data_IF_148447367915
#
_entry.id   IF_148447367915
#
_cell.length_a   1.000
_cell.length_b   1.000
_cell.length_c   1.000
_cell.angle_alpha   90.00
_cell.angle_beta   90.00
_cell.angle_gamma   90.00
#
_symmetry.space_group_name_H-M   'P 1'
#
loop_
_entity.id
_entity.type
_entity.pdbx_description
1 polymer ?
#
# COMPACT_ATOMS: atom_id res chain seq x y z
N UNK A 1 16.22 -1.35 15.37
CA UNK A 1 15.90 -1.04 13.91
C UNK A 1 14.94 0.39 14.11
N UNK A 2 15.38 1.34 13.27
CA UNK A 2 14.31 2.33 13.17
C UNK A 2 13.41 2.04 12.32
N UNK A 3 11.89 3.04 11.96
CA UNK A 3 11.13 2.73 11.15
C UNK A 3 10.49 3.89 10.98
N UNK A 4 10.70 4.79 9.25
CA UNK A 4 9.90 5.88 9.09
C UNK A 4 8.56 5.48 8.38
N UNK A 5 7.41 6.11 9.35
CA UNK A 5 6.25 5.53 9.20
C UNK A 5 5.10 6.74 8.55
N UNK A 6 4.42 6.05 7.57
CA UNK A 6 3.30 6.80 6.93
C UNK A 6 1.99 6.11 7.01
N UNK A 7 1.31 6.72 6.97
CA UNK A 7 -0.28 6.13 7.55
C UNK A 7 -1.15 6.97 5.76
N UNK A 8 -1.86 5.56 5.01
CA UNK A 8 -2.91 5.58 4.09
C UNK A 8 -4.09 4.92 4.51
N UNK A 9 -5.62 5.59 4.81
CA UNK A 9 -6.81 5.07 4.25
C UNK A 9 -7.12 5.41 3.13
N UNK A 10 -7.45 4.32 2.35
CA UNK A 10 -8.21 4.40 0.96
C UNK A 10 -9.64 4.60 1.08
N UNK A 11 -10.17 5.10 0.00
CA UNK A 11 -11.92 5.52 0.19
C UNK A 11 -12.14 4.72 -1.18
N UNK A 12 -13.36 4.04 -1.10
CA UNK A 12 -13.45 3.45 -2.52
C UNK A 12 -13.74 4.45 -3.49
N UNK A 13 -13.69 3.79 -5.29
CA UNK A 13 -13.67 4.17 -6.06
C UNK A 13 -14.95 4.17 -6.94
N UNK A 14 -15.45 5.39 -7.81
CA UNK A 14 -16.77 4.57 -8.33
C UNK A 14 -17.87 3.93 -7.32
N UNK A 15 -18.34 2.83 -7.78
CA UNK A 15 -19.34 1.95 -7.02
C UNK A 15 -18.95 0.96 -6.06
N UNK A 16 -17.15 0.89 -5.79
CA UNK A 16 -16.43 -0.16 -5.44
C UNK A 16 -17.09 0.69 -4.00
N UNK A 17 -16.89 -0.82 -3.00
CA UNK A 17 -17.28 -0.59 -1.19
C UNK A 17 -16.21 -0.62 -0.91
N UNK A 18 -15.06 -0.79 -1.10
CA UNK A 18 -13.61 -1.19 -0.78
C UNK A 18 -13.21 -0.01 0.28
N UNK A 19 -12.71 -0.67 0.83
CA UNK A 19 -12.13 0.39 2.32
C UNK A 19 -10.78 -0.02 2.73
N UNK A 20 -9.33 0.53 2.94
CA UNK A 20 -8.38 -0.20 3.85
C UNK A 20 -7.56 0.89 4.75
N UNK A 21 -7.16 0.28 5.68
CA UNK A 21 -5.91 1.48 6.55
C UNK A 21 -5.18 0.44 6.95
N UNK A 22 -3.68 1.16 6.31
CA UNK A 22 -2.24 0.82 6.03
C UNK A 22 -1.48 1.65 6.67
N UNK A 23 -0.77 0.81 7.57
CA UNK A 23 0.97 1.75 7.87
C UNK A 23 1.85 1.54 6.38
N UNK A 24 2.08 2.13 6.00
CA UNK A 24 3.60 2.37 5.32
C UNK A 24 4.65 2.64 5.71
N UNK A 25 5.92 2.04 5.79
CA UNK A 25 6.60 2.15 6.50
C UNK A 25 8.35 1.92 5.57
N UNK A 26 9.60 2.40 5.89
CA UNK A 26 10.65 2.55 5.15
C UNK A 26 11.86 2.14 6.47
N UNK A 27 12.19 0.86 6.59
CA UNK A 27 13.13 0.53 7.51
C UNK A 27 14.54 0.73 7.87
N UNK A 28 14.77 1.58 8.71
CA UNK A 28 16.02 2.61 8.88
C UNK A 28 17.38 1.39 9.24
N UNK A 29 17.79 0.31 8.73
CA UNK A 29 19.39 -0.38 9.38
C UNK A 29 20.35 0.47 10.36
N UNK A 30 20.93 0.19 11.72
CA UNK A 30 21.87 0.55 12.10
C UNK A 30 22.86 1.16 11.28
N UNK A 31 23.66 2.49 11.07
CA UNK A 31 24.88 2.57 10.15
C UNK A 31 24.64 2.48 9.03
N UNK A 32 23.46 2.48 8.80
CA UNK A 32 23.26 2.75 7.04
C UNK A 32 23.99 1.33 6.36
N UNK A 33 23.80 0.16 7.29
CA UNK A 33 24.47 -0.72 6.35
C UNK A 33 23.26 -2.18 6.01
N UNK A 34 22.18 -1.28 6.07
CA UNK A 34 21.14 -2.31 4.89
C UNK A 34 20.75 -1.66 3.81
N UNK A 35 19.80 -2.26 2.95
CA UNK A 35 18.94 -1.74 1.95
C UNK A 35 18.21 -0.05 1.92
N UNK A 36 18.69 0.86 1.14
CA UNK A 36 17.75 2.03 1.67
C UNK A 36 17.06 2.09 0.52
N UNK A 37 16.46 1.03 0.02
CA UNK A 37 15.64 1.43 -1.48
C UNK A 37 13.86 0.40 -0.69
N UNK A 38 14.19 -0.03 0.36
CA UNK A 38 12.77 -0.87 0.76
C UNK A 38 11.42 0.01 1.46
N UNK A 39 10.34 -0.39 0.59
CA UNK A 39 8.83 -0.01 1.47
C UNK A 39 8.53 -1.11 1.58
N UNK A 40 8.19 -1.47 2.85
CA UNK A 40 7.19 -2.39 3.77
C UNK A 40 5.98 -1.62 3.82
N UNK A 41 5.04 -2.56 3.59
CA UNK A 41 3.84 -1.80 4.71
C UNK A 41 2.80 -3.09 4.96
N UNK A 42 1.72 -2.43 5.80
CA UNK A 42 0.77 -4.05 6.94
C UNK A 42 -0.12 -3.00 7.15
N UNK A 43 -1.36 -3.58 6.77
CA UNK A 43 -2.86 -3.33 6.69
C UNK A 43 -4.26 -4.03 6.75
N UNK A 44 -5.52 -3.79 6.80
CA UNK A 44 -6.46 -4.79 6.27
C UNK A 44 -7.36 -3.99 5.68
N UNK A 45 -8.18 -4.65 4.93
CA UNK A 45 -9.24 -4.21 3.87
C UNK A 45 -10.57 -4.70 4.33
N UNK A 46 -11.61 -4.01 4.21
CA UNK A 46 -13.02 -4.37 3.95
C UNK A 46 -13.55 -4.23 3.18
N UNK A 47 -14.90 -4.96 2.48
CA UNK A 47 -15.68 -4.75 1.51
C UNK A 47 -14.93 -5.08 0.50
N UNK A 48 -13.82 -6.05 0.53
CA UNK A 48 -13.39 -7.32 -0.80
C UNK A 48 -14.18 -7.96 -0.88
N UNK A 49 -13.75 -8.79 -2.11
CA UNK A 49 -14.54 -9.94 -2.32
C UNK A 49 -14.65 -10.99 -1.49
N UNK A 50 -15.60 -11.39 -0.91
CA UNK A 50 -15.88 -12.80 0.06
C UNK A 50 -14.96 -13.83 -0.48
N UNK A 51 -14.20 -14.75 0.27
CA UNK A 51 -13.50 -16.25 -0.02
C UNK A 51 -12.53 -16.23 -1.02
N UNK A 52 -12.07 -15.24 -1.43
CA UNK A 52 -10.80 -15.19 -1.88
C UNK A 52 -9.72 -16.08 -1.83
N UNK A 53 -8.85 -16.64 -2.13
CA UNK A 53 -7.61 -17.38 -2.56
C UNK A 53 -6.80 -17.31 -3.53
N UNK A 54 -5.91 -16.22 -3.56
CA UNK A 54 -5.27 -15.62 -4.61
C UNK A 54 -4.39 -16.73 -5.04
N UNK A 55 -4.11 -16.59 -6.12
CA UNK A 55 -2.72 -17.77 -6.92
C UNK A 55 -1.65 -17.32 -6.36
N UNK A 56 -2.08 -15.53 -6.19
CA UNK A 56 -0.42 -15.26 -5.63
C UNK A 56 -0.21 -15.32 -4.18
N UNK A 57 -0.95 -16.51 -3.69
CA UNK A 57 -0.29 -16.26 -1.95
C UNK A 57 -1.03 -18.19 -1.56
N UNK A 58 -2.17 -18.12 -1.08
CA UNK A 58 -2.28 -19.70 -0.55
C UNK A 58 -2.85 -20.73 -1.31
N UNK A 59 -2.21 -20.48 -2.80
CA UNK A 59 -2.52 -21.73 -3.57
C UNK A 59 -4.21 -21.67 -3.94
N UNK A 60 -4.45 -20.72 -3.86
CA UNK A 60 -5.94 -20.80 -4.55
C UNK A 60 -5.89 -20.42 -6.08
N UNK A 61 -6.93 -20.17 -7.11
CA UNK A 61 -7.41 -19.82 -7.93
C UNK A 61 -7.50 -18.30 -8.69
N UNK A 62 -8.07 -17.71 -7.08
CA UNK A 62 -8.63 -16.28 -7.40
C UNK A 62 -7.35 -15.28 -7.84
N UNK A 63 -7.37 -14.30 -8.00
CA UNK A 63 -6.60 -12.79 -8.70
C UNK A 63 -5.58 -13.24 -9.51
N UNK A 64 -6.46 -14.20 -10.40
CA UNK A 64 -4.87 -14.35 -11.92
C UNK A 64 -4.89 -12.90 -13.03
N UNK A 65 -5.82 -11.97 -13.09
CA UNK A 65 -5.78 -11.10 -13.70
C UNK A 65 -4.52 -10.13 -13.17
N UNK A 66 -4.39 -9.28 -14.38
CA UNK A 66 -3.36 -8.66 -13.80
C UNK A 66 -3.19 -7.19 -12.94
N UNK A 67 -2.46 -6.94 -11.73
CA UNK A 67 -2.85 -6.51 -10.17
C UNK A 67 -3.93 -7.11 -9.51
N UNK A 68 -4.92 -8.19 -9.74
CA UNK A 68 -5.74 -8.71 -9.03
C UNK A 68 -4.97 -8.79 -7.23
N UNK A 69 -6.45 -8.32 -7.01
CA UNK A 69 -6.16 -8.82 -5.28
C UNK A 69 -5.02 -7.86 -4.79
N UNK A 70 -4.25 -6.46 -5.69
CA UNK A 70 -2.93 -6.30 -5.54
C UNK A 70 -3.19 -4.74 -4.38
N UNK A 71 -2.33 -5.06 -3.96
CA UNK A 71 -2.17 -3.39 -3.09
C UNK A 71 -0.81 -2.90 -3.06
N UNK A 72 -0.70 -1.34 -3.38
CA UNK A 72 0.37 -1.19 -4.19
C UNK A 72 0.61 0.74 -3.84
N UNK A 73 1.74 0.75 -3.78
CA UNK A 73 2.17 2.64 -3.89
C UNK A 73 2.38 2.67 -5.53
N UNK A 74 1.43 3.90 -6.48
CA UNK A 74 1.65 4.43 -7.11
C UNK A 74 2.05 5.66 -7.24
N UNK A 75 2.86 5.83 -9.10
CA UNK A 75 3.53 6.82 -9.26
C UNK A 75 2.55 8.59 -9.23
N UNK A 76 1.17 8.63 -9.07
CA UNK A 76 0.42 9.41 -9.21
C UNK A 76 0.57 10.36 -7.79
N UNK A 77 -0.22 11.09 -7.91
CA UNK A 77 -0.23 11.97 -6.49
C UNK A 77 -1.94 11.86 -6.25
N UNK A 78 -2.42 11.58 -6.92
CA UNK A 78 -4.14 12.02 -6.98
C UNK A 78 -5.19 10.22 -6.95
N UNK A 79 -5.83 10.82 -6.26
CA UNK A 79 -6.58 9.63 -6.43
C UNK A 79 -8.01 9.66 -7.59
N UNK A 80 -8.04 10.87 -8.49
CA UNK A 80 -9.04 11.27 -9.18
C UNK A 80 -9.35 10.46 -10.40
N UNK A 81 -8.38 10.05 -10.86
CA UNK A 81 -8.57 8.84 -12.26
C UNK A 81 -7.41 8.86 -12.55
N UNK A 82 -7.63 7.39 -13.37
CA UNK A 82 -6.68 6.34 -13.59
C UNK A 82 -5.14 7.26 -14.45
N UNK A 83 -5.50 8.41 -14.95
CA UNK A 83 -4.04 9.12 -15.62
C UNK A 83 -3.04 9.53 -14.38
N UNK A 84 -3.84 10.28 -13.66
CA UNK A 84 -3.03 11.15 -12.26
C UNK A 84 -2.83 10.59 -10.86
N UNK A 85 -3.73 9.14 -10.97
CA UNK A 85 -2.61 7.61 -10.25
C UNK A 85 -1.76 7.42 -10.56
N UNK A 86 -1.51 6.99 -11.89
CA UNK A 86 -0.66 6.72 -12.29
C UNK A 86 -0.26 5.18 -12.55
N UNK A 87 0.94 4.82 -13.05
CA UNK A 87 1.57 3.10 -12.58
C UNK A 87 1.69 2.71 -11.56
N UNK A 88 2.50 1.68 -10.91
CA UNK A 88 3.25 1.32 -9.89
C UNK A 88 4.60 1.87 -9.77
N UNK A 89 4.49 2.51 -8.35
CA UNK A 89 5.98 3.55 -8.51
C UNK A 89 6.73 2.60 -7.78
N UNK A 90 7.95 2.79 -8.84
CA UNK A 90 9.37 2.34 -8.46
C UNK A 90 9.86 2.93 -10.10
N UNK A 91 11.45 2.88 -9.21
CA UNK A 91 12.62 3.46 -10.13
C UNK A 91 13.10 2.64 -11.71
N UNK A 92 12.14 2.94 -12.56
CA UNK A 92 12.34 1.73 -13.86
C UNK A 92 13.78 2.32 -14.43
N UNK A 93 14.35 2.95 -14.02
CA UNK A 93 16.00 2.72 -14.72
C UNK A 93 17.10 2.07 -13.68
N UNK A 94 16.53 1.52 -12.27
CA UNK A 94 17.33 0.88 -11.73
C UNK A 94 16.71 -0.95 -11.90
N UNK A 95 15.47 -0.77 -11.83
CA UNK A 95 14.79 -2.18 -11.91
C UNK A 95 13.77 -2.19 -12.99
N UNK A 96 14.31 -3.50 -13.71
CA UNK A 96 13.57 -3.83 -14.67
C UNK A 96 12.47 -4.91 -14.97
N UNK A 97 12.78 -5.48 -13.01
CA UNK A 97 11.20 -6.30 -12.82
C UNK A 97 10.14 -5.25 -12.32
N UNK A 98 9.02 -4.94 -12.34
CA UNK A 98 7.85 -4.45 -11.68
C UNK A 98 7.76 -5.03 -9.91
N UNK A 99 8.76 -4.43 -8.93
CA UNK A 99 8.19 -5.26 -7.86
C UNK A 99 7.03 -5.32 -6.83
N UNK A 100 6.22 -4.69 -7.42
CA UNK A 100 4.50 -4.74 -6.76
C UNK A 100 3.41 -5.95 -7.61
N UNK A 101 4.52 -6.59 -8.81
CA UNK A 101 3.78 -7.54 -9.26
C UNK A 101 2.93 -8.42 -8.57
N UNK A 102 3.52 -9.10 -7.61
CA UNK A 102 2.62 -9.92 -6.61
C UNK A 102 2.51 -9.46 -5.29
N UNK A 103 2.40 -8.15 -5.01
CA UNK A 103 2.17 -7.70 -3.40
C UNK A 103 0.92 -7.71 -3.35
N UNK A 104 -0.34 -8.45 -2.21
CA UNK A 104 -1.64 -7.72 -2.02
C UNK A 104 -2.12 -8.38 -1.15
N UNK A 105 -3.36 -8.61 -1.26
CA UNK A 105 -4.27 -9.81 -0.47
C UNK A 105 -4.33 -11.24 -0.72
N UNK A 106 -4.33 -11.87 0.41
CA UNK A 106 -3.84 -13.27 -0.54
C UNK A 106 -4.84 -14.31 0.38
N UNK A 107 -6.12 -13.61 0.91
CA UNK A 107 -7.08 -14.51 1.36
C UNK A 107 -7.73 -13.71 2.21
N UNK A 108 -9.57 -13.70 1.76
CA UNK A 108 -10.76 -13.18 2.40
C UNK A 108 -11.44 -13.77 3.22
N UNK A 109 -11.91 -13.50 4.57
CA UNK A 109 -13.61 -13.81 4.99
C UNK A 109 -14.24 -14.21 4.16
N UNK A 110 -15.50 -14.31 4.77
CA UNK A 110 -16.82 -14.83 4.01
C UNK A 110 -17.34 -13.68 3.94
N UNK A 111 -17.02 -12.56 4.76
CA UNK A 111 -17.41 -11.04 5.25
C UNK A 111 -16.46 -9.97 4.35
N UNK A 112 -15.45 -10.64 3.36
CA UNK A 112 -14.93 -9.57 2.48
C UNK A 112 -13.81 -8.71 3.21
N UNK A 113 -12.80 -9.58 4.58
CA UNK A 113 -11.80 -8.67 5.23
C UNK A 113 -10.69 -9.19 5.13
N UNK A 114 -9.83 -8.56 4.75
CA UNK A 114 -8.34 -9.34 4.68
C UNK A 114 -7.38 -8.56 5.33
N UNK A 115 -6.29 -8.96 6.25
CA UNK A 115 -5.12 -8.46 6.12
C UNK A 115 -3.99 -8.87 5.25
N UNK A 116 -2.91 -8.22 5.21
CA UNK A 116 -2.19 -8.00 4.18
C UNK A 116 -0.85 -7.18 4.80
N UNK A 117 0.34 -7.69 4.08
CA UNK A 117 1.80 -7.45 4.56
C UNK A 117 2.62 -7.57 3.28
N UNK A 118 3.62 -6.79 3.05
CA UNK A 118 4.95 -7.15 2.29
C UNK A 118 5.84 -5.71 2.47
N UNK A 119 6.97 -6.47 1.41
CA UNK A 119 8.07 -6.00 1.65
C UNK A 119 8.37 -5.31 0.33
N UNK A 120 9.02 -4.28 -0.54
CA UNK A 120 9.61 -4.23 -2.02
C UNK A 120 10.41 -3.48 -1.57
N UNK A 121 11.84 -3.65 -2.80
CA UNK A 121 12.41 -3.11 -3.45
C UNK A 121 12.25 -2.36 -4.35
N UNK A 122 12.24 -0.64 -4.24
CA UNK A 122 12.00 0.42 -5.20
C UNK A 122 12.97 0.83 -5.80
N UNK A 123 14.18 0.74 -5.79
CA UNK A 123 14.87 1.17 -6.51
C UNK A 123 15.19 2.75 -6.25
N UNK A 124 14.35 3.22 -5.55
CA UNK A 124 14.56 4.51 -4.50
C UNK A 124 15.43 5.06 -3.59
N UNK A 125 16.50 5.78 -3.22
CA UNK A 125 16.73 5.69 -2.02
C UNK A 125 15.62 6.07 -1.10
N UNK A 126 14.74 5.61 -0.67
CA UNK A 126 13.94 5.68 0.33
C UNK A 126 14.40 6.01 2.15
N UNK A 127 15.21 5.91 1.95
CA UNK A 127 16.35 5.50 3.49
C UNK A 127 16.46 6.59 3.19
N UNK A 128 17.30 7.12 2.62
CA UNK A 128 17.86 8.46 2.76
C UNK A 128 17.14 9.83 2.45
N UNK A 129 16.17 9.27 1.11
CA UNK A 129 15.12 10.46 0.83
C UNK A 129 13.91 10.02 1.38
N UNK A 130 13.25 9.79 2.80
CA UNK A 130 12.12 9.04 3.07
C UNK A 130 10.36 10.12 2.11
N UNK A 131 10.92 10.81 2.12
CA UNK A 131 9.58 12.10 1.92
C UNK A 131 9.14 12.01 0.15
N UNK A 132 10.38 11.16 -0.67
CA UNK A 132 9.78 10.24 -1.92
C UNK A 132 8.74 9.89 -1.80
N UNK A 133 8.20 9.32 -0.62
CA UNK A 133 6.87 8.90 -0.53
C UNK A 133 5.52 9.01 0.18
N UNK A 134 6.24 9.94 0.56
CA UNK A 134 4.63 11.15 0.64
C UNK A 134 4.11 11.49 -0.59
N UNK A 135 2.86 11.71 -0.32
CA UNK A 135 1.82 12.45 -1.37
C UNK A 135 1.89 11.39 -2.41
N UNK A 136 2.28 9.97 -2.37
CA UNK A 136 1.41 9.12 -3.63
C UNK A 136 0.50 8.22 -3.84
N UNK A 137 -0.49 7.88 -4.54
CA UNK A 137 -1.86 7.25 -4.34
C UNK A 137 -1.22 5.66 -3.67
N UNK A 138 -1.71 5.34 -2.88
CA UNK A 138 -1.78 4.04 -2.27
C UNK A 138 -3.48 3.04 -3.12
N UNK A 139 -3.12 2.03 -3.36
CA UNK A 139 -4.55 1.63 -4.24
C UNK A 139 -4.25 0.03 -4.19
N UNK A 140 -5.66 -0.08 -3.69
CA UNK A 140 -6.11 -1.10 -3.29
C UNK A 140 -7.49 -2.04 -4.82
N UNK A 141 -6.62 -3.40 -5.22
CA UNK A 141 -7.52 -3.21 -6.67
C UNK A 141 -8.48 -4.78 -6.09
N UNK A 142 -9.20 -4.92 -7.13
CA UNK A 142 -10.22 -5.35 -7.00
C UNK A 142 -9.86 -7.43 -7.70
N UNK A 143 -10.19 -8.39 -7.64
CA UNK A 143 -9.85 -9.75 -7.94
C UNK A 143 -9.50 -9.84 -9.58
N UNK A 144 -10.12 -8.64 -10.28
CA UNK A 144 -10.39 -9.02 -11.84
C UNK A 144 -8.69 -7.65 -12.05
N UNK A 145 -8.39 -7.42 -10.82
CA UNK A 145 -7.22 -6.09 -11.05
C UNK A 145 -7.51 -4.82 -11.37
N UNK A 146 -9.12 -4.31 -11.22
CA UNK A 146 -9.57 -3.03 -11.91
C UNK A 146 -9.07 -2.44 -10.18
N UNK A 147 -8.86 -0.77 -10.03
CA UNK A 147 -8.77 -0.13 -9.13
C UNK A 147 -10.08 -0.22 -8.01
N UNK A 148 -9.31 -0.70 -6.97
CA UNK A 148 -11.12 -0.13 -6.53
C UNK A 148 -11.47 0.83 -5.37
N UNK A 149 -10.11 1.30 -4.41
CA UNK A 149 -9.88 1.99 -3.49
C UNK A 149 -8.53 2.80 -3.65
N UNK A 150 -8.66 4.27 -3.22
CA UNK A 150 -7.31 5.01 -3.58
C UNK A 150 -7.34 6.02 -2.52
N UNK A 151 -6.21 5.94 -1.80
CA UNK A 151 -5.96 6.90 -0.31
C UNK A 151 -4.38 7.75 -0.80
N UNK A 152 -4.17 8.86 -0.39
CA UNK A 152 -2.95 9.48 -0.84
C UNK A 152 -2.01 9.09 0.75
N UNK A 153 -1.00 8.90 0.40
CA UNK A 153 0.13 8.36 1.57
C UNK A 153 0.55 9.65 2.34
N UNK A 154 0.23 9.47 3.74
CA UNK A 154 0.49 11.41 4.56
C UNK A 154 1.64 10.66 5.28
N UNK A 155 3.26 11.21 5.94
CA UNK A 155 4.00 11.24 6.90
C UNK A 155 2.80 10.75 8.33
N UNK A 156 3.28 9.60 9.10
CA UNK A 156 2.29 9.43 10.07
C UNK A 156 3.07 10.23 11.16
N UNK A 157 2.46 10.94 11.81
CA UNK A 157 2.23 12.14 12.76
C UNK A 157 2.71 11.87 14.12
N UNK A 158 3.97 12.45 14.61
CA UNK A 158 4.05 12.47 16.37
C UNK A 158 2.85 12.36 16.42
N UNK A 159 2.56 11.16 17.62
CA UNK A 159 0.95 11.35 18.34
C UNK A 159 1.41 12.65 18.88
N UNK A 160 0.29 13.94 18.80
CA UNK A 160 0.12 14.80 19.57
C UNK A 160 -0.96 14.25 20.19
N UNK A 161 -0.59 13.94 21.69
CA UNK A 161 -1.23 13.69 22.91
C UNK A 161 -1.99 15.15 22.48
N UNK A 162 -3.90 14.46 23.01
CA UNK A 162 -4.45 15.33 22.81
C UNK A 162 -4.54 16.13 23.83
N UNK A 163 -4.34 17.06 23.98
CA UNK A 163 -4.16 18.09 25.15
C UNK A 163 -5.90 18.16 25.73
N UNK A 164 -6.62 17.43 26.16
CA UNK A 164 -7.59 17.41 27.23
C UNK A 164 -7.78 18.62 27.42
N UNK A 165 -8.42 19.51 26.95
CA UNK A 165 -8.63 20.87 27.39
C UNK A 165 -9.79 20.76 28.48
N UNK A 166 -9.61 20.85 29.79
CA UNK A 166 -10.07 20.55 30.77
C UNK A 166 -10.74 21.74 31.31
N UNK A 167 -12.30 21.91 30.89
CA UNK A 167 -12.95 23.18 31.07
C UNK A 167 -12.99 23.26 32.57
N UNK A 168 -12.59 24.53 33.17
CA UNK A 168 -12.65 25.13 34.08
C UNK A 168 -14.25 25.99 33.67
#
# INVERSE_FOLDING_TARGET
MNTINFKVTTTPLGENTITSETTVFVPKFKGNKGPNDVVCFVGSGTGLQPDIKSFYGAGGTNCQAKNGCGVHVHSGLSCKNTETQGGHWYNKDVLSVDPWAITGYEITSAAGTADFASCVYTGFDVATNPDLLEGHAFIVHNEDGSRASCGIIKKGGKHNKSTKKTRL
#
